data_IF_612155697984
#
_entry.id   IF_612155697984
#
_cell.length_a   1.000
_cell.length_b   1.000
_cell.length_c   1.000
_cell.angle_alpha   90.00
_cell.angle_beta   90.00
_cell.angle_gamma   90.00
#
_symmetry.space_group_name_H-M   'P 1'
#
loop_
_entity.id
_entity.type
_entity.pdbx_description
1 polymer ?
#
# COMPACT_ATOMS: atom_id res chain seq x y z
N UNK A 1 26.62 -16.31 -29.36
CA UNK A 1 25.65 -16.39 -28.41
C UNK A 1 24.91 -15.27 -27.86
N UNK A 2 23.22 -15.32 -28.71
CA UNK A 2 22.77 -14.28 -28.34
C UNK A 2 21.91 -14.40 -26.68
N UNK A 3 22.49 -13.30 -26.14
CA UNK A 3 21.58 -13.18 -24.80
C UNK A 3 20.28 -12.17 -25.18
N UNK A 4 19.41 -13.22 -25.07
CA UNK A 4 17.79 -12.72 -24.85
C UNK A 4 17.62 -11.93 -23.92
N UNK A 5 17.45 -10.69 -23.59
CA UNK A 5 17.05 -9.35 -23.37
C UNK A 5 15.27 -9.92 -23.50
N UNK A 6 14.42 -10.78 -22.79
CA UNK A 6 13.18 -10.64 -23.18
C UNK A 6 12.57 -9.18 -22.07
N UNK A 7 12.40 -8.53 -22.86
CA UNK A 7 11.91 -7.50 -22.22
C UNK A 7 10.16 -7.72 -22.45
N UNK A 8 9.76 -8.58 -20.89
CA UNK A 8 8.19 -8.75 -20.85
C UNK A 8 7.69 -7.31 -20.80
N UNK A 9 7.01 -6.49 -21.85
CA UNK A 9 6.19 -5.69 -21.62
C UNK A 9 5.25 -6.31 -20.99
N UNK A 10 4.68 -6.80 -19.48
CA UNK A 10 3.82 -6.98 -19.12
C UNK A 10 2.38 -5.99 -20.06
N UNK A 11 1.65 -6.60 -20.39
CA UNK A 11 0.09 -6.02 -20.41
C UNK A 11 -0.47 -5.91 -18.88
N UNK A 12 0.01 -4.77 -18.56
CA UNK A 12 -0.81 -4.04 -17.26
C UNK A 12 -1.54 -3.11 -17.81
N UNK A 13 -2.78 -3.31 -18.36
CA UNK A 13 -3.94 -2.70 -18.15
C UNK A 13 -4.09 -1.66 -16.90
N UNK A 14 -3.37 -1.83 -15.97
CA UNK A 14 -3.31 -0.84 -15.00
C UNK A 14 -3.00 0.58 -15.13
N UNK A 15 -4.08 1.31 -14.73
CA UNK A 15 -3.79 2.64 -14.83
C UNK A 15 -2.45 4.06 -15.27
N UNK A 16 -2.59 4.43 -16.36
CA UNK A 16 -1.37 5.24 -16.54
C UNK A 16 -1.52 6.17 -16.24
N UNK A 17 -1.47 6.12 -14.70
CA UNK A 17 -1.31 7.33 -13.69
C UNK A 17 0.21 8.33 -14.04
N UNK A 18 0.27 9.15 -13.72
CA UNK A 18 1.85 9.92 -13.77
C UNK A 18 2.60 8.94 -13.12
N UNK A 19 3.78 8.94 -13.53
CA UNK A 19 5.06 8.33 -12.83
C UNK A 19 4.87 9.16 -11.51
N UNK A 20 4.83 9.01 -10.43
CA UNK A 20 5.30 9.75 -9.04
C UNK A 20 7.06 9.76 -8.66
N UNK A 21 7.48 10.67 -8.67
CA UNK A 21 8.61 11.14 -7.78
C UNK A 21 8.68 11.76 -6.10
N UNK A 22 9.02 11.22 -5.61
CA UNK A 22 8.33 12.21 -4.09
C UNK A 22 10.19 12.38 -3.24
N UNK A 23 10.39 13.72 -3.38
CA UNK A 23 11.14 14.60 -2.63
C UNK A 23 11.22 15.01 -1.19
N UNK A 24 11.80 14.28 -0.11
CA UNK A 24 11.83 14.06 1.05
C UNK A 24 12.76 14.11 1.81
N UNK A 25 12.70 15.13 2.97
CA UNK A 25 13.63 15.21 4.18
C UNK A 25 13.62 14.45 5.05
N UNK A 26 12.42 13.60 4.76
CA UNK A 26 11.58 12.84 5.94
C UNK A 26 11.83 13.67 7.53
N UNK A 27 10.63 14.53 8.18
CA UNK A 27 10.07 14.36 9.08
C UNK A 27 8.92 13.64 9.44
N UNK A 28 8.40 13.93 10.45
CA UNK A 28 7.17 12.85 11.20
C UNK A 28 5.75 12.85 9.88
N UNK A 29 5.81 14.16 9.40
CA UNK A 29 4.52 13.80 8.61
C UNK A 29 5.28 13.10 7.34
N UNK A 30 6.45 13.35 6.45
CA UNK A 30 6.63 12.92 5.46
C UNK A 30 6.36 11.49 5.46
N UNK A 31 6.82 11.08 6.81
CA UNK A 31 7.11 9.74 7.06
C UNK A 31 5.63 8.73 6.87
N UNK A 32 4.64 9.96 7.64
CA UNK A 32 3.16 9.64 7.30
C UNK A 32 2.72 9.85 5.76
N UNK A 33 2.76 10.69 5.41
CA UNK A 33 2.77 11.00 3.57
C UNK A 33 2.91 9.39 2.74
N UNK A 34 4.70 9.18 3.24
CA UNK A 34 5.32 8.25 2.50
C UNK A 34 4.14 6.86 2.83
N UNK A 35 4.14 6.83 3.91
CA UNK A 35 3.06 5.69 4.47
C UNK A 35 1.75 5.47 3.45
N UNK A 36 0.97 6.63 3.18
CA UNK A 36 0.05 6.89 2.31
C UNK A 36 0.02 6.21 1.13
N UNK A 37 1.64 6.56 0.01
CA UNK A 37 1.79 7.07 -1.20
C UNK A 37 2.14 5.41 -1.46
N UNK A 38 2.94 4.79 -0.81
CA UNK A 38 3.81 3.49 -1.02
C UNK A 38 2.87 2.23 -0.74
N UNK A 39 1.85 2.71 0.16
CA UNK A 39 0.36 1.58 0.84
C UNK A 39 -0.57 1.51 -0.16
N UNK A 40 -1.09 2.92 -1.24
CA UNK A 40 -2.22 2.95 -1.78
C UNK A 40 -1.58 2.58 -3.64
N UNK A 41 -2.92 1.34 -3.80
CA UNK A 41 -2.55 1.06 -5.24
C UNK A 41 -2.40 1.87 -6.42
N UNK A 42 -3.25 2.75 -6.31
CA UNK A 42 -3.66 3.75 -7.62
C UNK A 42 -2.62 5.10 -7.39
N UNK A 43 -1.09 4.83 -6.77
CA UNK A 43 -0.43 5.37 -6.12
C UNK A 43 0.90 5.23 -6.96
N UNK A 44 1.45 5.63 -8.03
CA UNK A 44 2.74 4.47 -9.11
C UNK A 44 3.56 5.18 -8.68
N UNK A 45 4.08 4.99 -7.12
CA UNK A 45 5.48 6.06 -6.81
C UNK A 45 6.81 5.05 -7.60
N UNK A 46 7.65 5.54 -8.61
CA UNK A 46 8.70 5.23 -9.57
C UNK A 46 9.95 5.85 -8.52
N UNK A 47 10.20 6.91 -8.31
CA UNK A 47 11.26 7.31 -7.85
C UNK A 47 10.95 7.82 -6.42
N UNK A 48 11.85 7.80 -5.02
CA UNK A 48 12.15 8.49 -4.29
C UNK A 48 13.40 9.17 -3.56
N UNK A 49 13.33 11.07 -3.54
CA UNK A 49 14.95 11.54 -3.90
C UNK A 49 15.10 11.83 -1.71
N UNK A 50 16.12 11.38 -1.47
CA UNK A 50 16.20 11.80 0.31
C UNK A 50 16.82 13.83 -0.10
N UNK A 51 16.03 14.20 0.55
CA UNK A 51 16.86 15.50 1.00
C UNK A 51 17.28 16.26 2.66
N UNK A 52 17.75 16.67 2.77
CA UNK A 52 18.08 17.53 3.89
C UNK A 52 17.45 18.42 4.56
N UNK A 53 16.81 18.32 5.49
CA UNK A 53 15.92 19.16 6.33
C UNK A 53 15.42 18.51 7.65
N UNK A 54 14.30 18.19 7.84
CA UNK A 54 14.01 17.35 9.41
C UNK A 54 14.57 16.30 9.84
N UNK A 55 15.48 15.53 8.66
CA UNK A 55 16.34 14.49 8.80
C UNK A 55 17.73 15.04 8.49
N UNK A 56 18.47 15.13 8.59
CA UNK A 56 19.95 15.03 7.98
C UNK A 56 19.99 13.51 6.43
N UNK A 57 20.42 14.53 5.53
CA UNK A 57 20.15 13.44 4.08
C UNK A 57 20.85 12.16 4.08
N UNK A 58 21.85 12.20 4.63
CA UNK A 58 22.55 10.58 4.60
C UNK A 58 21.51 9.77 5.54
N UNK A 59 20.91 10.17 6.68
CA UNK A 59 20.11 9.42 7.64
C UNK A 59 18.72 9.66 7.03
N UNK A 60 17.90 10.06 6.06
CA UNK A 60 16.59 10.22 5.52
C UNK A 60 17.12 9.33 4.41
N UNK A 61 18.17 8.68 3.72
CA UNK A 61 18.35 7.85 2.85
C UNK A 61 18.36 6.91 3.16
N UNK A 62 18.83 6.17 4.10
CA UNK A 62 19.65 5.40 5.24
C UNK A 62 17.74 4.72 5.30
N UNK A 63 17.06 5.71 6.20
CA UNK A 63 15.30 4.81 6.80
C UNK A 63 14.70 5.11 5.51
N UNK A 64 14.45 5.95 4.63
CA UNK A 64 13.85 5.84 2.94
C UNK A 64 14.24 4.33 2.82
N UNK A 65 15.20 3.69 2.34
CA UNK A 65 15.83 2.44 2.13
C UNK A 65 14.96 1.19 3.14
N UNK A 66 14.58 1.29 4.26
CA UNK A 66 14.11 0.99 4.85
C UNK A 66 12.88 0.46 5.01
N UNK A 67 11.86 1.91 4.67
CA UNK A 67 10.72 2.30 4.72
C UNK A 67 10.54 1.19 3.29
N UNK A 68 11.12 1.35 2.03
CA UNK A 68 10.55 0.97 0.89
C UNK A 68 11.40 -0.83 1.25
N UNK A 69 11.71 -1.21 2.04
CA UNK A 69 12.03 -2.80 2.31
C UNK A 69 10.93 -3.11 2.96
N UNK A 70 10.44 -2.26 4.43
CA UNK A 70 9.43 -2.88 5.31
C UNK A 70 8.69 -2.72 4.19
N UNK A 71 7.57 -2.04 3.66
CA UNK A 71 6.54 -2.07 2.54
C UNK A 71 6.81 -2.72 1.05
N UNK A 72 7.75 -3.53 1.03
CA UNK A 72 8.08 -4.39 -0.03
C UNK A 72 8.38 -3.58 -1.75
N UNK A 73 8.92 -2.68 -1.44
CA UNK A 73 8.55 -1.72 -2.65
C UNK A 73 10.28 -1.41 -3.16
N UNK A 74 10.95 -2.66 -3.28
CA UNK A 74 12.07 -2.60 -4.18
C UNK A 74 12.10 -2.13 -5.43
N UNK A 75 10.66 -2.34 -6.36
CA UNK A 75 10.86 -1.60 -7.29
C UNK A 75 11.13 -0.24 -7.21
N UNK A 76 10.83 0.77 -6.16
CA UNK A 76 10.98 2.30 -6.17
C UNK A 76 12.70 2.45 -6.05
N UNK A 77 12.59 3.24 -6.94
CA UNK A 77 14.28 3.92 -7.29
C UNK A 77 14.54 4.99 -6.20
N UNK A 78 15.57 4.56 -5.32
CA UNK A 78 15.86 5.25 -4.30
C UNK A 78 17.19 6.41 -4.15
N UNK A 79 17.36 7.60 -4.46
CA UNK A 79 18.44 8.64 -4.52
C UNK A 79 18.64 8.95 -3.25
N UNK A 80 20.19 9.26 -3.30
CA UNK A 80 20.66 10.19 -1.89
C UNK A 80 20.40 11.64 -2.51
N UNK A 81 20.56 12.73 -1.58
CA UNK A 81 20.38 14.05 -1.83
C UNK A 81 21.57 14.54 -2.82
N UNK A 82 21.53 15.56 -3.63
CA UNK A 82 22.11 16.06 -4.60
C UNK A 82 23.60 16.62 -4.33
N UNK A 83 22.92 17.55 -3.12
CA UNK A 83 24.40 18.11 -2.09
C UNK A 83 24.23 17.86 -0.68
N UNK A 84 25.06 18.23 0.06
CA UNK A 84 25.27 18.23 1.80
C UNK A 84 25.03 19.38 1.66
N UNK A 85 23.72 19.64 2.58
CA UNK A 85 23.76 21.40 3.26
C UNK A 85 24.35 21.59 3.99
N UNK A 86 25.06 22.91 3.94
CA UNK A 86 25.99 23.26 5.29
C UNK A 86 24.95 24.35 6.12
N UNK A 87 23.71 24.73 5.52
CA UNK A 87 22.54 25.05 6.95
C UNK A 87 23.07 24.42 8.01
N UNK A 88 22.83 25.81 9.20
CA UNK A 88 22.31 24.98 10.36
C UNK A 88 21.14 24.07 10.65
N UNK A 89 21.59 22.99 11.61
CA UNK A 89 20.00 22.02 11.69
C UNK A 89 19.32 22.59 12.27
N UNK A 90 17.75 22.85 11.56
CA UNK A 90 16.41 22.79 12.33
C UNK A 90 16.40 22.34 13.74
N UNK A 91 16.03 23.37 14.87
CA UNK A 91 15.70 22.85 16.50
C UNK A 91 15.21 21.20 16.45
N UNK A 92 14.50 21.07 15.42
CA UNK A 92 13.67 20.16 15.86
C UNK A 92 14.06 18.89 15.29
N UNK A 93 15.38 19.16 14.54
CA UNK A 93 15.95 17.95 14.16
C UNK A 93 16.40 16.38 15.22
N UNK A 94 16.89 17.33 16.08
CA UNK A 94 17.07 16.05 16.79
C UNK A 94 15.63 15.18 17.67
N UNK A 95 14.52 15.65 17.75
CA UNK A 95 13.62 15.33 17.72
C UNK A 95 12.86 13.91 16.64
N UNK A 96 13.12 14.86 15.47
CA UNK A 96 12.19 13.81 14.38
C UNK A 96 13.63 12.74 14.38
N UNK A 97 14.88 12.80 14.37
CA UNK A 97 15.89 11.68 14.32
C UNK A 97 15.58 10.48 15.67
N UNK A 98 15.26 11.22 17.31
CA UNK A 98 15.29 10.35 17.75
C UNK A 98 13.55 9.45 17.86
N UNK A 99 12.59 10.42 17.27
CA UNK A 99 11.26 9.78 16.70
C UNK A 99 11.59 8.18 15.64
N UNK A 100 11.76 8.93 14.88
CA UNK A 100 12.24 8.04 13.25
C UNK A 100 13.13 7.11 14.01
N UNK A 101 14.31 6.94 14.57
CA UNK A 101 15.46 5.73 15.09
C UNK A 101 14.71 5.16 15.97
N UNK A 102 13.77 5.15 16.60
CA UNK A 102 13.03 3.94 17.13
C UNK A 102 12.21 2.84 16.31
N UNK A 103 11.92 3.15 14.83
CA UNK A 103 11.35 2.67 14.42
C UNK A 103 11.91 2.36 12.75
N UNK A 104 12.65 3.46 12.47
CA UNK A 104 13.56 2.78 11.04
C UNK A 104 15.35 2.74 11.20
N UNK A 105 15.84 2.66 13.04
CA UNK A 105 17.46 2.71 12.90
C UNK A 105 17.22 0.60 12.85
N UNK A 106 18.70 0.10 12.27
CA UNK A 106 18.71 -1.62 12.15
C UNK A 106 19.68 -1.29 10.97
N UNK A 107 19.29 -2.84 10.12
CA UNK A 107 19.94 -2.36 8.87
C UNK A 107 18.97 -2.54 7.85
N UNK A 108 19.98 -2.34 6.66
CA UNK A 108 19.38 -1.51 5.46
C UNK A 108 19.43 -2.24 4.40
N UNK A 109 18.88 -3.06 3.85
CA UNK A 109 18.88 -4.17 2.79
C UNK A 109 18.97 -2.98 1.09
N UNK A 110 17.96 -2.13 1.09
CA UNK A 110 17.94 -1.24 0.06
C UNK A 110 18.77 0.15 0.04
N UNK A 111 20.10 0.46 -1.25
CA UNK A 111 20.79 1.45 -0.76
C UNK A 111 20.56 2.26 -2.08
N UNK A 112 20.25 3.37 -1.09
CA UNK A 112 20.46 4.70 -2.30
C UNK A 112 21.24 5.06 -3.35
N UNK A 113 20.85 4.92 -4.68
CA UNK A 113 21.41 5.38 -5.73
C UNK A 113 22.48 7.05 -5.89
N UNK A 114 23.75 7.21 -6.18
CA UNK A 114 24.13 8.41 -6.21
C UNK A 114 22.88 9.31 -6.86
N UNK A 115 22.88 10.88 -6.46
CA UNK A 115 21.72 11.64 -6.93
C UNK A 115 22.59 11.84 -8.29
N UNK A 116 20.96 11.84 -9.16
CA UNK A 116 21.24 12.09 -10.97
C UNK A 116 19.95 12.79 -11.37
N UNK A 117 19.72 13.82 -12.29
CA UNK A 117 18.97 14.57 -12.41
C UNK A 117 17.79 13.57 -13.34
N UNK A 118 18.03 12.49 -13.57
CA UNK A 118 16.63 11.15 -14.27
C UNK A 118 16.08 10.37 -13.47
N UNK A 119 16.28 11.09 -11.97
CA UNK A 119 15.36 10.97 -11.20
C UNK A 119 14.45 11.88 -10.93
N UNK A 120 14.11 12.47 -11.45
CA UNK A 120 13.47 13.36 -11.58
C UNK A 120 12.27 13.02 -12.98
N UNK A 121 12.82 12.31 -13.39
CA UNK A 121 12.29 11.58 -15.24
C UNK A 121 11.64 9.98 -14.79
N UNK A 122 11.19 10.01 -16.36
CA UNK A 122 10.71 8.57 -16.38
C UNK A 122 10.43 8.42 -17.49
N UNK A 123 11.07 7.14 -18.43
CA UNK A 123 11.11 6.79 -19.63
C UNK A 123 10.05 6.63 -20.22
N UNK A 124 8.81 6.58 -19.97
CA UNK A 124 7.50 5.97 -20.65
C UNK A 124 6.25 7.00 -20.41
N UNK A 125 6.19 7.92 -18.96
CA UNK A 125 5.82 8.75 -18.86
C UNK A 125 6.23 10.45 -18.15
N UNK A 126 5.15 11.21 -18.18
CA UNK A 126 5.57 12.26 -17.71
C UNK A 126 5.90 12.36 -15.73
N UNK A 127 6.64 13.14 -15.52
CA UNK A 127 6.40 12.29 -13.79
C UNK A 127 5.45 13.78 -13.39
N UNK A 128 5.13 13.23 -12.11
CA UNK A 128 4.38 14.09 -11.27
C UNK A 128 5.21 14.46 -9.40
N UNK A 129 6.34 15.16 -9.68
CA UNK A 129 6.92 15.54 -8.84
C UNK A 129 6.12 16.29 -7.44
N UNK A 130 6.19 15.26 -6.58
CA UNK A 130 5.46 15.60 -5.00
C UNK A 130 6.82 16.45 -3.94
N UNK A 131 7.02 17.52 -3.94
CA UNK A 131 7.85 17.72 -2.75
C UNK A 131 7.37 18.36 -1.26
N UNK A 132 7.93 17.15 -0.90
CA UNK A 132 7.68 17.33 0.56
C UNK A 132 8.97 17.84 1.56
N UNK A 133 10.39 17.82 1.16
CA UNK A 133 11.02 18.92 1.78
C UNK A 133 11.33 20.24 0.80
N UNK A 134 12.51 20.95 0.92
CA UNK A 134 12.88 21.91 0.64
C UNK A 134 13.09 21.38 -1.18
N UNK A 135 13.42 22.60 -2.10
CA UNK A 135 13.61 21.96 -3.52
C UNK A 135 14.90 22.08 -3.71
N UNK A 136 15.98 22.54 -2.89
CA UNK A 136 17.20 22.14 -3.46
C UNK A 136 17.21 21.13 -4.18
N UNK A 137 17.11 19.68 -4.43
CA UNK A 137 17.43 18.80 -5.26
C UNK A 137 17.15 18.79 -6.70
N UNK A 138 15.56 19.37 -6.49
CA UNK A 138 14.97 19.90 -7.69
C UNK A 138 15.62 20.92 -8.45
N UNK A 139 15.95 22.09 -7.93
CA UNK A 139 16.98 23.35 -8.61
C UNK A 139 18.35 22.62 -8.79
N UNK A 140 18.79 21.85 -8.34
CA UNK A 140 20.02 21.14 -8.47
C UNK A 140 20.01 20.29 -10.14
N UNK A 141 18.72 19.35 -9.84
CA UNK A 141 18.54 18.46 -11.09
C UNK A 141 18.13 19.62 -12.56
N UNK A 142 17.84 20.17 -12.26
CA UNK A 142 17.45 21.35 -13.70
C UNK A 142 18.45 22.34 -14.36
N UNK A 143 19.61 22.76 -12.66
CA UNK A 143 20.66 23.33 -13.25
C UNK A 143 21.50 22.31 -13.97
N UNK A 144 21.74 20.90 -13.62
CA UNK A 144 22.60 19.51 -13.94
C UNK A 144 21.67 19.47 -15.48
N UNK A 145 21.21 19.39 -15.61
CA UNK A 145 19.76 18.98 -16.78
C UNK A 145 18.71 19.50 -17.44
N UNK A 146 18.95 20.74 -17.80
CA UNK A 146 17.38 21.52 -17.91
C UNK A 146 16.33 20.96 -18.92
N UNK A 147 17.17 19.75 -19.42
CA UNK A 147 16.15 19.08 -20.74
C UNK A 147 15.34 18.29 -19.65
N UNK A 148 15.50 17.81 -18.37
CA UNK A 148 14.13 17.07 -17.93
C UNK A 148 13.14 17.84 -17.39
N UNK A 149 13.43 19.29 -17.85
CA UNK A 149 12.19 19.71 -17.20
C UNK A 149 10.63 19.82 -19.07
N UNK A 150 10.55 18.98 -19.88
CA UNK A 150 10.11 18.22 -20.97
C UNK A 150 9.35 17.19 -20.03
N UNK A 151 9.95 16.58 -19.45
CA UNK A 151 9.57 15.59 -18.95
C UNK A 151 8.73 15.50 -17.68
N UNK A 152 8.76 16.65 -16.75
CA UNK A 152 8.11 16.94 -15.87
C UNK A 152 6.78 17.26 -15.92
N UNK A 153 5.35 16.56 -15.70
CA UNK A 153 4.12 17.25 -16.00
C UNK A 153 3.41 18.51 -15.29
N UNK A 154 4.01 17.82 -13.81
CA UNK A 154 3.60 18.98 -12.72
C UNK A 154 4.64 18.68 -11.63
N UNK A 155 4.81 19.92 -10.65
CA UNK A 155 5.18 19.76 -9.63
C UNK A 155 4.38 20.18 -8.05
N UNK A 156 3.85 19.31 -7.35
CA UNK A 156 3.17 19.73 -5.97
C UNK A 156 3.99 20.23 -5.10
N UNK A 157 3.70 20.73 -4.53
CA UNK A 157 4.98 21.50 -3.18
C UNK A 157 3.86 21.65 -1.96
N UNK A 158 3.88 20.86 -0.45
CA UNK A 158 3.92 20.83 0.82
C UNK A 158 3.71 22.38 0.97
N UNK A 159 2.50 22.60 1.37
CA UNK A 159 2.43 23.73 1.71
C UNK A 159 2.07 25.41 1.25
N UNK A 160 2.06 25.99 1.80
CA UNK A 160 1.34 27.41 1.00
C UNK A 160 2.71 28.31 0.40
N UNK A 161 2.80 28.94 -0.87
CA UNK A 161 3.21 29.26 -1.88
C UNK A 161 4.29 30.55 -2.17
N UNK A 162 4.47 30.62 -0.21
CA UNK A 162 4.94 31.43 0.44
C UNK A 162 6.12 31.62 1.54
N UNK A 163 7.63 32.04 1.41
CA UNK A 163 8.81 31.45 2.06
C UNK A 163 8.81 32.04 3.19
N UNK A 164 7.83 33.13 3.99
CA UNK A 164 6.93 33.66 5.10
C UNK A 164 6.43 32.87 5.82
N UNK A 165 5.67 31.75 5.28
CA UNK A 165 4.79 30.59 5.83
C UNK A 165 4.97 29.28 5.14
N UNK A 166 5.55 29.19 4.48
CA UNK A 166 6.47 27.81 4.33
C UNK A 166 7.90 27.48 4.76
N UNK A 167 7.95 26.39 5.71
CA UNK A 167 9.22 26.04 5.85
C UNK A 167 10.19 25.69 5.05
N UNK A 168 9.55 24.71 4.17
CA UNK A 168 10.39 23.82 2.96
C UNK A 168 11.12 25.41 2.11
N UNK A 169 10.42 26.38 2.05
CA UNK A 169 10.74 27.25 0.93
C UNK A 169 11.93 27.92 1.42
N UNK A 170 11.97 28.57 2.24
CA UNK A 170 12.39 29.14 3.71
C UNK A 170 13.92 28.50 3.75
N UNK A 171 13.95 27.51 3.53
CA UNK A 171 14.89 26.53 3.86
C UNK A 171 16.44 26.74 2.86
N UNK A 172 15.48 26.81 1.78
CA UNK A 172 16.42 27.21 0.49
C UNK A 172 15.81 27.98 -0.34
N UNK A 173 14.97 29.55 0.00
CA UNK A 173 14.76 30.22 -0.79
C UNK A 173 15.21 30.30 -2.22
N UNK A 174 16.80 30.53 -2.38
CA UNK A 174 17.48 30.55 -4.13
C UNK A 174 17.05 29.43 -4.71
N UNK A 175 16.97 27.97 -4.07
CA UNK A 175 16.56 27.01 -4.83
C UNK A 175 15.06 27.27 -5.03
N UNK A 176 14.34 27.75 -4.37
CA UNK A 176 12.65 27.99 -4.93
C UNK A 176 12.62 28.98 -5.78
N UNK A 177 13.27 30.12 -5.94
CA UNK A 177 13.49 31.00 -6.59
C UNK A 177 13.87 30.36 -8.05
N UNK A 178 15.06 29.50 -8.46
CA UNK A 178 15.70 29.19 -9.37
C UNK A 178 14.03 27.79 -10.15
N UNK A 179 13.83 26.94 -9.22
CA UNK A 179 12.60 26.41 -10.05
C UNK A 179 11.71 27.07 -10.35
N UNK A 180 11.13 28.07 -9.69
CA UNK A 180 10.04 29.17 -10.25
C UNK A 180 10.69 29.96 -11.58
N UNK A 181 11.78 29.86 -11.63
CA UNK A 181 12.06 30.87 -12.70
C UNK A 181 11.88 29.43 -13.66
N UNK A 182 12.05 28.69 -13.62
CA UNK A 182 11.92 27.61 -14.74
C UNK A 182 10.60 27.19 -15.30
N UNK A 183 9.68 28.02 -14.90
CA UNK A 183 8.41 28.15 -15.13
C UNK A 183 7.49 26.27 -15.27
N UNK A 184 7.80 25.71 -14.33
CA UNK A 184 6.90 24.58 -14.20
C UNK A 184 5.94 24.54 -13.83
N UNK A 185 4.79 23.23 -14.35
CA UNK A 185 3.72 23.94 -13.26
C UNK A 185 3.56 23.49 -12.61
N UNK A 186 3.28 24.28 -11.74
CA UNK A 186 3.74 23.81 -9.57
C UNK A 186 2.12 24.78 -8.95
N UNK A 187 1.97 23.60 -8.01
CA UNK A 187 0.84 23.60 -7.36
C UNK A 187 1.37 23.68 -5.75
N UNK A 188 0.59 24.50 -5.34
CA UNK A 188 0.93 24.68 -3.42
C UNK A 188 0.00 24.24 -2.97
N UNK A 189 0.06 23.22 -2.35
CA UNK A 189 -0.94 22.70 -1.15
C UNK A 189 -1.41 23.15 -0.03
N UNK A 190 -2.44 24.09 0.39
CA UNK A 190 -2.06 24.92 1.13
C UNK A 190 -3.06 24.65 2.38
N UNK A 191 -2.34 24.09 3.71
CA UNK A 191 -3.26 23.87 4.43
C UNK A 191 -3.96 24.94 5.45
N UNK A 192 -5.28 24.72 6.05
CA UNK A 192 -6.30 25.42 6.33
C UNK A 192 -6.51 24.77 8.09
N UNK A 193 -6.93 25.19 8.72
CA UNK A 193 -6.88 24.65 10.31
C UNK A 193 -8.63 24.07 10.10
N UNK A 194 -8.75 24.91 9.28
CA UNK A 194 -10.49 24.18 8.82
C UNK A 194 -10.78 22.78 8.20
N UNK A 195 -9.59 22.75 7.21
CA UNK A 195 -9.96 22.01 5.91
C UNK A 195 -8.74 20.63 6.02
N UNK A 196 -7.88 21.23 7.06
CA UNK A 196 -6.35 20.32 6.98
C UNK A 196 -6.35 19.62 8.85
N UNK A 197 -7.10 20.00 9.80
CA UNK A 197 -7.04 19.57 11.17
C UNK A 197 -7.07 17.82 11.36
N UNK A 198 -6.31 18.42 11.75
CA UNK A 198 -5.94 15.98 12.00
C UNK A 198 -7.02 16.13 13.29
N UNK A 199 -7.51 15.15 13.31
CA UNK A 199 -8.76 14.40 14.10
C UNK A 199 -8.05 14.40 15.25
N UNK A 200 -8.56 15.07 17.04
CA UNK A 200 -8.30 14.54 17.72
C UNK A 200 -8.62 13.04 18.14
N UNK A 201 -9.70 12.64 17.90
CA UNK A 201 -10.26 11.40 18.33
C UNK A 201 -8.39 10.60 18.05
N UNK A 202 -8.49 10.54 16.53
CA UNK A 202 -7.06 10.19 16.36
C UNK A 202 -5.60 10.24 17.01
N UNK A 203 -6.00 10.78 18.26
CA UNK A 203 -4.45 10.53 19.47
C UNK A 203 -4.81 9.61 20.08
N UNK A 204 -6.25 9.06 19.60
CA UNK A 204 -6.70 7.69 21.58
C UNK A 204 -7.38 6.38 20.46
N UNK A 205 -7.69 7.05 19.72
CA UNK A 205 -8.12 6.06 18.20
C UNK A 205 -7.15 6.09 17.34
N UNK A 206 -6.20 6.10 17.63
CA UNK A 206 -4.65 5.68 16.98
C UNK A 206 -4.91 4.61 16.50
N UNK A 207 -5.27 3.70 17.41
CA UNK A 207 -5.02 1.96 17.72
C UNK A 207 -5.97 1.40 17.32
N UNK A 208 -7.09 2.01 16.80
CA UNK A 208 -8.80 1.70 15.87
C UNK A 208 -8.94 2.09 14.50
N UNK A 209 -7.70 2.74 13.51
CA UNK A 209 -7.33 3.24 12.83
C UNK A 209 -8.44 2.63 11.55
N UNK A 210 -7.68 1.11 11.09
CA UNK A 210 -8.84 0.14 10.70
C UNK A 210 -8.79 -0.89 11.28
N UNK A 211 -8.47 -2.16 10.47
CA UNK A 211 -8.50 -3.70 11.19
C UNK A 211 -7.43 -4.45 10.86
N UNK A 212 -6.59 -3.45 11.16
CA UNK A 212 -5.10 -3.92 10.66
C UNK A 212 -4.95 -4.97 9.47
N UNK A 213 -5.16 -4.84 8.67
CA UNK A 213 -5.39 -5.13 7.27
C UNK A 213 -4.34 -4.56 6.25
N UNK A 214 -3.52 -3.53 6.78
CA UNK A 214 -2.85 -2.66 5.52
C UNK A 214 -1.09 -2.53 6.67
N UNK A 215 -0.24 -2.96 5.74
CA UNK A 215 0.78 -2.52 5.81
C UNK A 215 1.09 -1.05 6.46
N UNK A 216 0.87 0.00 5.90
CA UNK A 216 0.84 1.17 6.53
C UNK A 216 -0.38 1.90 7.87
N UNK A 217 -1.08 0.66 7.57
CA UNK A 217 -1.58 1.11 9.48
C UNK A 217 -0.82 0.80 10.59
N UNK A 218 -0.11 -0.60 10.08
CA UNK A 218 0.96 -1.44 10.88
C UNK A 218 1.75 -0.36 11.65
N UNK A 219 2.56 0.21 10.35
CA UNK A 219 3.79 1.32 10.09
C UNK A 219 2.97 2.22 10.82
N UNK A 220 1.89 3.33 10.76
CA UNK A 220 1.63 4.46 11.14
C UNK A 220 1.31 3.84 12.68
N UNK A 221 0.99 2.64 13.13
CA UNK A 221 0.38 2.67 14.53
C UNK A 221 1.88 2.79 15.12
N UNK A 222 3.00 2.09 14.53
CA UNK A 222 4.17 1.70 14.78
C UNK A 222 5.15 2.93 15.52
N UNK A 223 4.84 4.07 14.50
CA UNK A 223 5.49 5.40 15.15
C UNK A 223 4.82 6.09 16.07
N UNK A 224 3.12 6.10 15.64
CA UNK A 224 2.52 6.34 16.80
C UNK A 224 2.31 5.67 18.34
N UNK A 225 3.34 4.99 18.40
CA UNK A 225 3.33 4.34 19.91
C UNK A 225 4.06 4.96 21.08
N UNK A 226 5.09 5.88 20.69
CA UNK A 226 5.13 6.84 21.41
C UNK A 226 4.15 7.71 22.05
N UNK A 227 4.06 7.90 23.20
CA UNK A 227 3.33 9.18 23.43
C UNK A 227 3.89 10.36 23.06
N UNK A 228 5.56 10.85 22.91
CA UNK A 228 5.90 11.89 22.82
C UNK A 228 5.90 12.43 21.59
N UNK A 229 6.40 11.36 20.69
CA UNK A 229 5.99 11.16 19.03
C UNK A 229 4.55 11.61 18.49
N UNK A 230 3.70 10.98 19.69
CA UNK A 230 2.22 10.81 19.36
C UNK A 230 1.79 12.51 19.56
N UNK A 231 2.23 13.14 20.71
CA UNK A 231 1.70 14.21 21.10
C UNK A 231 2.18 15.55 20.05
N UNK A 232 3.76 15.29 19.88
CA UNK A 232 4.07 16.29 18.83
C UNK A 232 3.81 16.31 17.48
N UNK A 233 2.94 14.77 16.72
CA UNK A 233 2.53 14.74 15.55
C UNK A 233 0.83 15.39 15.66
N UNK A 234 0.11 15.62 16.75
CA UNK A 234 -1.21 15.90 16.77
C UNK A 234 -0.78 17.49 17.57
N UNK A 235 -0.59 17.64 18.19
CA UNK A 235 -0.18 18.73 18.98
C UNK A 235 0.54 20.41 18.48
N UNK A 236 1.84 19.63 17.83
CA UNK A 236 2.91 20.53 17.57
C UNK A 236 2.23 20.88 16.01
N UNK A 237 1.92 20.00 15.07
CA UNK A 237 1.36 19.85 13.85
C UNK A 237 0.27 19.64 13.84
N UNK A 238 -0.68 20.91 14.25
CA UNK A 238 -2.14 20.49 14.20
C UNK A 238 -2.67 20.20 12.86
N UNK A 239 -2.29 20.32 11.82
CA UNK A 239 -2.90 19.83 10.60
C UNK A 239 -2.20 19.32 9.70
N UNK A 240 -2.61 18.45 8.46
CA UNK A 240 -1.41 17.96 7.56
C UNK A 240 -1.09 18.74 7.33
N UNK A 241 0.12 18.12 6.57
CA UNK A 241 0.80 19.44 5.93
C UNK A 241 0.91 18.59 4.81
N UNK A 242 2.19 17.38 4.64
CA UNK A 242 2.89 16.70 3.62
C UNK A 242 1.68 15.56 3.12
N UNK A 243 1.20 15.13 4.09
CA UNK A 243 -0.21 13.90 3.95
C UNK A 243 -1.01 15.01 2.96
N UNK A 244 -0.87 15.88 3.08
CA UNK A 244 -2.32 16.38 2.23
C UNK A 244 -1.58 16.79 1.13
N UNK A 245 -0.61 17.03 0.41
CA UNK A 245 0.40 17.28 -0.50
C UNK A 245 0.17 15.69 -1.43
N UNK A 246 0.61 15.06 -0.83
CA UNK A 246 -0.09 13.70 -1.36
C UNK A 246 -1.70 13.33 -1.44
N UNK A 247 -2.17 13.34 -0.57
CA UNK A 247 -3.84 13.27 -0.45
C UNK A 247 -4.54 14.10 -1.98
N UNK A 248 -3.92 15.44 -2.50
CA UNK A 248 -4.17 16.09 -3.34
C UNK A 248 -3.97 15.41 -4.73
N UNK A 249 -2.73 14.86 -5.00
CA UNK A 249 -1.62 14.39 -5.90
C UNK A 249 -2.76 13.23 -6.23
N UNK A 250 -3.02 12.42 -5.56
CA UNK A 250 -4.24 11.34 -5.91
C UNK A 250 -5.59 11.53 -6.25
N UNK A 251 -6.31 12.03 -5.12
CA UNK A 251 -7.45 12.65 -4.84
C UNK A 251 -7.89 14.10 -5.19
N UNK A 252 -7.60 14.47 -6.61
CA UNK A 252 -7.47 16.48 -7.05
C UNK A 252 -8.90 17.04 -5.89
N UNK A 253 -9.77 15.72 -6.50
CA UNK A 253 -11.68 16.31 -6.43
C UNK A 253 -11.81 16.33 -5.04
N UNK A 254 -10.96 16.06 -4.20
CA UNK A 254 -11.28 16.81 -2.43
C UNK A 254 -10.94 18.15 -2.70
N UNK A 255 -9.80 18.88 -3.63
CA UNK A 255 -9.58 20.41 -3.36
C UNK A 255 -10.15 21.17 -4.03
N UNK A 256 -10.07 22.39 -3.81
CA UNK A 256 -10.59 23.80 -4.27
C UNK A 256 -9.44 24.64 -4.86
N UNK A 257 -9.46 25.37 -5.37
CA UNK A 257 -8.74 26.41 -6.00
C UNK A 257 -9.01 27.49 -4.97
N UNK A 258 -7.73 27.87 -4.66
CA UNK A 258 -7.12 28.52 -3.56
C UNK A 258 -7.05 29.72 -4.24
N UNK A 259 -6.09 29.85 -5.13
CA UNK A 259 -5.52 31.27 -5.99
C UNK A 259 -4.74 30.47 -7.29
N UNK A 260 -4.04 31.40 -7.87
CA UNK A 260 -3.76 30.93 -9.42
C UNK A 260 -2.65 29.75 -9.80
N UNK A 261 -1.85 29.44 -8.09
CA UNK A 261 -0.94 28.06 -8.13
C UNK A 261 -1.45 27.46 -7.06
N UNK A 262 -2.64 27.49 -6.21
CA UNK A 262 -2.64 27.58 -4.75
C UNK A 262 -3.76 26.72 -4.85
N UNK A 263 -4.10 25.35 -4.13
CA UNK A 263 -5.36 24.87 -3.79
C UNK A 263 -5.26 24.45 -1.92
N UNK A 264 -6.67 23.86 -1.66
CA UNK A 264 -6.78 23.56 -0.56
C UNK A 264 -7.99 22.79 -0.04
N UNK A 265 -8.23 21.46 0.93
CA UNK A 265 -9.15 20.72 1.37
C UNK A 265 -10.88 21.65 0.64
N UNK A 266 -11.56 21.18 0.49
CA UNK A 266 -12.62 21.68 0.26
C UNK A 266 -13.76 21.22 1.44
N UNK A 267 -13.48 20.14 2.77
CA UNK A 267 -13.94 19.88 3.49
C UNK A 267 -12.83 19.11 4.51
N UNK A 268 -13.09 19.32 5.56
CA UNK A 268 -12.17 18.87 6.78
C UNK A 268 -12.30 17.42 7.13
N UNK A 269 -13.99 16.91 6.83
CA UNK A 269 -14.08 15.65 7.21
C UNK A 269 -14.12 14.41 5.86
N UNK A 270 -14.01 15.28 4.79
CA UNK A 270 -13.73 14.81 3.80
C UNK A 270 -11.92 14.17 3.40
N UNK A 271 -11.43 15.39 3.58
CA UNK A 271 -9.67 15.10 3.82
C UNK A 271 -9.42 14.02 4.47
N UNK A 272 -9.87 14.12 6.20
CA UNK A 272 -9.69 13.20 7.30
C UNK A 272 -9.77 11.91 6.97
N UNK A 273 -10.94 11.59 6.62
CA UNK A 273 -11.89 10.11 5.26
C UNK A 273 -10.62 9.69 4.91
N UNK A 274 -10.39 10.79 3.63
CA UNK A 274 -9.27 10.27 2.76
C UNK A 274 -8.20 9.83 2.98
N UNK A 275 -7.33 10.70 4.19
CA UNK A 275 -5.93 10.20 4.48
C UNK A 275 -5.93 8.84 5.46
N UNK A 276 -6.98 8.59 5.91
CA UNK A 276 -7.42 7.49 6.94
C UNK A 276 -7.51 6.19 6.04
N UNK A 277 -8.40 6.59 4.63
CA UNK A 277 -8.51 5.21 3.40
C UNK A 277 -7.16 4.69 3.48
N UNK A 278 -6.23 6.07 2.92
CA UNK A 278 -4.77 5.86 2.22
C UNK A 278 -3.97 5.04 3.55
N UNK A 279 -4.08 5.28 4.47
CA UNK A 279 -3.66 4.12 5.59
C UNK A 279 -4.10 3.24 5.35
N UNK A 280 -5.30 3.10 5.42
CA UNK A 280 -5.91 1.43 5.60
C UNK A 280 -6.28 0.49 4.65
N UNK A 281 -6.41 1.22 4.01
CA UNK A 281 -6.65 0.44 2.14
C UNK A 281 -5.74 0.44 1.56
N UNK A 282 -5.17 -1.27 1.98
CA UNK A 282 -4.18 -1.50 0.79
C UNK A 282 -3.59 -1.82 -0.22
N UNK A 283 -2.19 -1.96 -0.89
CA UNK A 283 -2.45 -2.32 -2.16
C UNK A 283 -3.43 -3.36 -2.63
N UNK A 284 -3.97 -4.16 -1.74
CA UNK A 284 -4.37 -5.77 -2.54
C UNK A 284 -5.80 -5.15 -3.10
N UNK A 285 -6.22 -3.38 -2.72
CA UNK A 285 -7.71 -3.34 -2.83
C UNK A 285 -7.49 -3.21 -4.86
N UNK A 286 -8.34 -4.07 -5.28
CA UNK A 286 -8.75 -3.68 -6.48
C UNK A 286 -10.32 -3.28 -7.45
N UNK A 287 -9.81 -2.59 -8.37
CA UNK A 287 -10.70 -1.67 -8.89
C UNK A 287 -11.77 -2.51 -9.69
N UNK A 288 -12.83 -2.61 -9.47
CA UNK A 288 -13.33 -3.86 -10.45
C UNK A 288 -13.97 -3.23 -11.97
N UNK A 289 -13.76 -4.51 -13.16
CA UNK A 289 -13.59 -4.20 -14.08
C UNK A 289 -15.32 -3.85 -14.90
N UNK A 290 -16.41 -4.36 -13.91
CA UNK A 290 -17.08 -4.61 -15.14
C UNK A 290 -18.57 -3.52 -13.70
N UNK A 291 -18.28 -3.55 -12.58
CA UNK A 291 -19.21 -3.08 -11.46
C UNK A 291 -18.92 -1.13 -11.03
N UNK A 292 -19.67 -1.09 -11.05
CA UNK A 292 -19.75 0.32 -10.55
C UNK A 292 -19.27 0.80 -9.40
N UNK A 293 -20.09 -0.64 -8.44
CA UNK A 293 -20.23 -0.48 -6.96
C UNK A 293 -19.84 -2.00 -6.47
N UNK A 294 -19.45 -2.39 -5.33
CA UNK A 294 -18.47 -3.26 -4.68
C UNK A 294 -20.35 -4.20 -3.97
N UNK A 295 -21.23 -3.58 -3.27
CA UNK A 295 -22.08 -4.21 -2.93
C UNK A 295 -23.44 -4.26 -3.90
N UNK A 296 -23.81 -5.72 -4.23
CA UNK A 296 -24.38 -5.87 -4.97
C UNK A 296 -25.78 -5.61 -3.77
N UNK A 297 -26.68 -5.16 -4.79
CA UNK A 297 -28.49 -5.44 -4.06
C UNK A 297 -28.68 -6.62 -3.60
N UNK A 298 -29.84 -6.67 -2.21
CA UNK A 298 -30.02 -7.34 -1.60
C UNK A 298 -30.59 -8.35 -2.74
N UNK A 299 -31.41 -8.14 -4.11
CA UNK A 299 -32.42 -8.88 -4.69
C UNK A 299 -31.43 -9.28 -5.50
N UNK A 300 -30.36 -9.32 -5.46
CA UNK A 300 -29.51 -10.04 -6.72
C UNK A 300 -28.63 -11.35 -5.36
N UNK A 301 -29.31 -11.30 -4.09
CA UNK A 301 -28.47 -12.40 -3.27
C UNK A 301 -29.49 -12.82 -2.71
N UNK A 302 -28.72 -14.38 -2.50
CA UNK A 302 -29.61 -15.85 -1.75
C UNK A 302 -30.04 -15.10 -0.59
N UNK A 303 -31.14 -14.94 0.23
CA UNK A 303 -31.79 -14.88 1.21
C UNK A 303 -30.51 -14.78 2.84
N UNK A 304 -30.22 -16.23 2.51
CA UNK A 304 -28.89 -16.77 3.53
C UNK A 304 -27.81 -15.87 3.36
N UNK A 305 -27.32 -15.75 2.53
CA UNK A 305 -26.10 -14.54 1.85
C UNK A 305 -26.53 -13.04 2.06
N UNK A 306 -27.71 -12.50 1.92
CA UNK A 306 -27.96 -11.10 1.89
C UNK A 306 -28.20 -10.77 2.90
N UNK A 307 -28.60 -11.91 4.23
CA UNK A 307 -28.96 -11.60 5.74
C UNK A 307 -26.95 -11.45 6.73
N UNK A 308 -25.88 -12.01 5.72
CA UNK A 308 -24.57 -11.98 6.55
C UNK A 308 -24.03 -10.63 5.63
N UNK A 309 -24.54 -10.24 4.86
CA UNK A 309 -23.70 -8.90 3.93
C UNK A 309 -22.98 -7.76 5.14
N UNK A 310 -23.79 -7.46 5.95
CA UNK A 310 -23.25 -6.08 6.90
C UNK A 310 -22.36 -7.06 7.58
N UNK A 311 -22.66 -7.76 8.45
CA UNK A 311 -21.70 -8.38 9.40
C UNK A 311 -20.44 -8.61 8.48
N UNK A 312 -20.41 -9.45 7.56
CA UNK A 312 -19.40 -9.77 6.61
C UNK A 312 -18.53 -8.32 6.19
N UNK A 313 -19.23 -7.87 6.05
CA UNK A 313 -18.41 -6.43 5.19
C UNK A 313 -17.57 -5.69 6.54
N UNK A 314 -18.40 -5.25 7.34
CA UNK A 314 -18.00 -5.03 8.55
C UNK A 314 -16.64 -5.69 9.02
N UNK A 315 -16.89 -6.99 9.42
CA UNK A 315 -16.02 -7.53 9.86
C UNK A 315 -14.57 -8.15 8.96
N UNK A 316 -15.06 -8.34 7.70
CA UNK A 316 -13.79 -8.89 6.92
C UNK A 316 -13.33 -7.80 5.40
N UNK A 317 -14.34 -6.54 5.60
CA UNK A 317 -14.32 -5.57 4.56
C UNK A 317 -14.58 -6.11 3.23
N UNK A 318 -15.51 -4.90 2.51
CA UNK A 318 -15.50 -5.03 1.06
C UNK A 318 -15.40 -5.95 -0.04
N UNK A 319 -13.84 -5.58 0.14
CA UNK A 319 -13.03 -6.54 -1.12
C UNK A 319 -13.00 -7.77 -0.57
N UNK A 320 -13.02 -8.49 0.22
CA UNK A 320 -13.40 -9.95 0.74
C UNK A 320 -14.53 -10.10 0.55
N UNK A 321 -15.39 -9.44 0.79
CA UNK A 321 -16.83 -9.82 0.09
C UNK A 321 -17.32 -10.02 -1.14
N UNK A 322 -16.70 -8.89 -2.13
CA UNK A 322 -16.49 -8.77 -3.35
C UNK A 322 -15.95 -9.79 -3.66
N UNK A 323 -14.59 -10.72 -3.75
CA UNK A 323 -13.67 -11.74 -4.12
C UNK A 323 -14.34 -12.86 -3.98
N UNK A 324 -15.43 -12.97 -2.67
CA UNK A 324 -15.74 -14.15 -2.19
C UNK A 324 -17.62 -14.58 -3.15
N UNK A 325 -17.78 -13.58 -3.38
CA UNK A 325 -18.90 -13.34 -4.24
C UNK A 325 -18.43 -13.76 -5.98
N UNK A 326 -17.63 -13.49 -6.27
CA UNK A 326 -17.06 -14.02 -7.81
C UNK A 326 -16.71 -15.40 -7.59
N UNK A 327 -15.75 -15.59 -6.66
CA UNK A 327 -15.06 -17.35 -6.18
C UNK A 327 -16.46 -18.38 -6.20
N UNK A 328 -17.59 -18.10 -5.63
CA UNK A 328 -18.34 -18.64 -5.64
C UNK A 328 -19.29 -19.22 -6.42
N UNK A 329 -19.61 -17.78 -6.86
CA UNK A 329 -20.33 -18.16 -8.78
C UNK A 329 -19.53 -18.74 -9.80
N UNK A 330 -17.93 -18.77 -9.96
CA UNK A 330 -17.13 -19.39 -10.34
C UNK A 330 -16.92 -20.83 -9.88
N UNK A 331 -16.95 -20.81 -8.60
CA UNK A 331 -16.94 -22.77 -8.25
C UNK A 331 -18.13 -23.36 -8.04
N UNK A 332 -19.00 -22.82 -8.18
CA UNK A 332 -20.48 -23.18 -8.12
C UNK A 332 -20.96 -23.54 -6.76
N UNK A 333 -20.16 -23.24 -5.92
CA UNK A 333 -20.90 -24.11 -4.19
C UNK A 333 -19.57 -23.32 -3.47
N UNK A 334 -20.67 -23.08 -2.34
CA UNK A 334 -19.67 -22.59 -0.95
C UNK A 334 -18.50 -24.08 -0.44
N UNK A 335 -17.65 -24.06 -1.35
CA UNK A 335 -17.21 -25.00 -0.41
C UNK A 335 -15.66 -24.45 0.52
N UNK A 336 -15.41 -25.17 1.57
CA UNK A 336 -14.37 -24.70 2.83
C UNK A 336 -13.12 -24.01 2.48
N UNK A 337 -12.48 -25.37 1.45
CA UNK A 337 -10.96 -24.74 1.16
C UNK A 337 -11.29 -23.43 -0.33
N UNK A 338 -12.47 -23.41 -1.07
CA UNK A 338 -12.33 -22.13 -1.70
C UNK A 338 -12.85 -20.48 -0.98
N UNK A 339 -13.36 -20.84 -0.02
CA UNK A 339 -13.48 -19.41 0.54
C UNK A 339 -12.68 -19.42 1.82
N UNK A 340 -11.37 -20.33 2.29
CA UNK A 340 -10.24 -20.06 2.92
C UNK A 340 -9.25 -19.48 1.93
N UNK A 341 -9.65 -20.18 0.35
CA UNK A 341 -8.10 -19.61 -0.53
C UNK A 341 -8.08 -18.15 -0.54
N UNK A 342 -9.56 -17.62 -0.67
CA UNK A 342 -9.82 -15.93 -1.02
C UNK A 342 -9.13 -15.21 0.15
N UNK A 343 -9.59 -15.76 1.36
CA UNK A 343 -8.87 -15.57 2.77
C UNK A 343 -7.26 -15.80 2.64
N UNK A 344 -7.10 -16.62 2.16
CA UNK A 344 -5.06 -16.72 2.25
C UNK A 344 -4.70 -16.01 1.03
N UNK A 345 -5.14 -15.74 0.08
CA UNK A 345 -4.45 -14.46 -0.86
C UNK A 345 -4.96 -13.62 -0.63
N UNK A 346 -5.97 -12.86 -0.09
CA UNK A 346 -5.85 -11.54 0.51
C UNK A 346 -4.86 -11.40 1.36
N UNK A 347 -4.75 -12.24 2.65
CA UNK A 347 -3.57 -11.91 3.55
C UNK A 347 -2.50 -12.20 3.49
N UNK A 348 -1.99 -12.93 1.72
CA UNK A 348 -1.08 -12.80 1.21
C UNK A 348 -0.39 -11.20 0.50
N UNK A 349 -1.45 -10.79 -0.01
CA UNK A 349 -1.25 -9.39 -0.77
C UNK A 349 -1.28 -8.42 0.49
N UNK A 350 -2.06 -8.40 1.78
CA UNK A 350 -1.84 -7.64 2.85
C UNK A 350 -0.40 -7.62 3.11
N UNK A 351 0.16 -8.99 3.37
CA UNK A 351 1.70 -8.85 4.25
C UNK A 351 2.45 -8.23 3.19
N UNK A 352 2.94 -9.00 1.95
CA UNK A 352 3.36 -8.35 0.80
C UNK A 352 3.22 -7.26 0.48
N UNK A 353 2.26 -6.37 0.96
CA UNK A 353 2.03 -4.98 0.23
C UNK A 353 1.74 -5.21 -1.28
N UNK A 354 0.87 -6.37 -2.25
CA UNK A 354 1.36 -6.55 -3.55
C UNK A 354 -0.25 -5.68 -3.80
N UNK A 355 -0.03 -5.60 -4.86
CA UNK A 355 -1.16 -5.00 -6.42
C UNK A 355 -1.93 -6.07 -6.38
N UNK A 356 -3.03 -6.18 -7.34
CA UNK A 356 -3.59 -6.93 -7.95
C UNK A 356 -2.50 -7.59 -9.22
N UNK A 357 -2.61 -8.76 -9.43
CA UNK A 357 -1.40 -9.32 -10.26
C UNK A 357 0.25 -8.90 -10.04
N UNK A 358 0.61 -8.20 -8.87
CA UNK A 358 1.97 -7.67 -8.62
C UNK A 358 2.69 -9.55 -8.25
N UNK A 359 1.97 -10.61 -7.27
CA UNK A 359 2.59 -11.67 -7.11
C UNK A 359 2.63 -12.94 -7.76
N UNK A 360 3.59 -13.27 -8.14
CA UNK A 360 3.55 -15.25 -8.38
C UNK A 360 3.24 -15.92 -7.13
N UNK A 361 2.10 -16.83 -7.43
CA UNK A 361 1.92 -18.03 -6.65
C UNK A 361 2.01 -19.26 -6.99
N UNK A 362 2.33 -20.14 -6.03
CA UNK A 362 3.27 -21.71 -6.22
C UNK A 362 2.62 -22.18 -4.92
N UNK A 363 1.51 -23.15 -5.59
CA UNK A 363 0.92 -23.74 -4.15
C UNK A 363 1.48 -25.39 -4.69
N UNK A 364 1.75 -25.56 -3.40
CA UNK A 364 2.10 -26.81 -2.37
C UNK A 364 1.09 -27.73 -2.03
N UNK A 365 -0.20 -27.50 -2.66
CA UNK A 365 -1.07 -28.54 -2.49
C UNK A 365 -1.35 -29.56 -3.24
N UNK A 366 -1.65 -30.74 -2.47
CA UNK A 366 -1.62 -31.75 -3.61
C UNK A 366 -3.27 -31.54 -4.80
N UNK A 367 -2.94 -31.45 -5.84
CA UNK A 367 -3.66 -32.17 -6.94
C UNK A 367 -4.79 -33.03 -6.50
N UNK A 368 -6.39 -32.46 -7.24
CA UNK A 368 -7.58 -33.05 -6.49
C UNK A 368 -8.19 -32.73 -5.12
N UNK A 369 -9.81 -32.71 -5.33
CA UNK A 369 -10.20 -32.26 -4.37
C UNK A 369 -10.53 -32.94 -3.43
N UNK A 370 -10.65 -32.77 -2.11
CA UNK A 370 -11.47 -30.61 -1.86
C UNK A 370 -10.68 -29.74 -1.33
N UNK A 371 -9.00 -30.50 -1.24
CA UNK A 371 -7.61 -29.22 -0.81
C UNK A 371 -7.82 -28.74 -1.71
N UNK A 372 -6.98 -29.02 -3.62
CA UNK A 372 -6.78 -27.99 -4.25
C UNK A 372 -8.02 -27.04 -4.51
N UNK A 373 -9.25 -27.39 -4.01
CA UNK A 373 -10.38 -26.22 -4.56
C UNK A 373 -9.83 -24.90 -4.02
N UNK A 374 -9.07 -24.91 -2.58
CA UNK A 374 -8.20 -23.10 -2.34
C UNK A 374 -7.43 -22.84 -3.38
N UNK A 375 -6.87 -22.81 -4.54
CA UNK A 375 -6.20 -22.47 -5.67
C UNK A 375 -7.15 -21.53 -6.41
N UNK A 376 -8.70 -21.75 -6.43
CA UNK A 376 -9.58 -20.84 -7.00
C UNK A 376 -10.38 -19.49 -6.59
N UNK A 377 -10.09 -19.85 -4.96
CA UNK A 377 -9.91 -19.11 -3.85
C UNK A 377 -8.75 -18.02 -4.33
N UNK A 378 -7.25 -18.40 -4.37
CA UNK A 378 -6.36 -18.08 -4.52
C UNK A 378 -6.12 -16.91 -5.77
N UNK A 379 -6.42 -17.72 -6.77
CA UNK A 379 -6.48 -16.95 -8.11
C UNK A 379 -7.40 -15.63 -7.91
N UNK A 380 -8.51 -15.87 -7.62
CA UNK A 380 -9.85 -15.06 -7.27
C UNK A 380 -9.39 -13.82 -6.36
N UNK A 381 -8.39 -13.72 -5.53
CA UNK A 381 -8.11 -12.80 -4.55
C UNK A 381 -6.70 -12.27 -5.21
N UNK A 382 -5.75 -12.66 -5.71
CA UNK A 382 -5.05 -12.39 -5.97
C UNK A 382 -4.46 -12.00 -7.69
N UNK A 383 -5.47 -12.62 -8.31
CA UNK A 383 -5.59 -12.25 -10.27
C UNK A 383 -4.26 -13.00 -10.35
N UNK A 384 -3.64 -13.36 -10.05
CA UNK A 384 -2.10 -14.52 -10.29
C UNK A 384 -2.95 -15.83 -11.21
N UNK A 385 -3.37 -15.34 -12.25
CA UNK A 385 -3.88 -16.47 -12.66
C UNK A 385 -2.72 -17.26 -13.99
N UNK A 386 -3.22 -18.59 -14.37
CA UNK A 386 -2.24 -19.40 -15.22
C UNK A 386 -2.19 -18.59 -16.56
N UNK A 387 -3.12 -18.31 -17.26
CA UNK A 387 -2.99 -17.50 -18.90
C UNK A 387 -1.84 -16.34 -18.49
N UNK A 388 -1.90 -15.60 -17.31
CA UNK A 388 -1.01 -14.68 -16.88
C UNK A 388 0.83 -15.35 -16.43
N UNK A 389 0.48 -16.52 -16.67
CA UNK A 389 2.22 -17.40 -16.12
C UNK A 389 2.53 -16.74 -14.64
N UNK A 390 1.41 -16.09 -13.83
CA UNK A 390 1.78 -16.29 -12.44
C UNK A 390 0.87 -16.95 -11.58
N UNK A 391 0.61 -18.32 -12.06
CA UNK A 391 0.02 -19.36 -10.95
C UNK A 391 0.82 -20.87 -11.21
N UNK A 392 1.79 -21.32 -10.63
CA UNK A 392 2.32 -22.34 -11.15
C UNK A 392 2.15 -23.74 -9.91
N UNK A 393 2.21 -25.13 -9.92
CA UNK A 393 2.45 -26.08 -9.02
C UNK A 393 3.85 -26.27 -8.61
N UNK A 394 4.17 -26.04 -7.43
CA UNK A 394 5.45 -26.58 -6.78
C UNK A 394 4.97 -28.12 -6.30
N UNK A 395 6.07 -28.57 -5.43
CA UNK A 395 6.68 -29.71 -4.71
C UNK A 395 5.29 -29.70 -3.86
N UNK A 396 4.46 -30.66 -3.57
CA UNK A 396 3.27 -31.08 -2.49
C UNK A 396 4.37 -31.13 -1.24
N UNK A 397 3.73 -30.22 0.03
CA UNK A 397 3.98 -30.78 0.78
C UNK A 397 3.34 -31.49 1.81
N UNK A 398 3.43 -32.23 2.27
CA UNK A 398 2.72 -34.00 3.09
C UNK A 398 2.21 -32.91 4.19
N UNK A 399 0.65 -33.46 4.70
CA UNK A 399 0.12 -33.29 5.74
C UNK A 399 0.50 -31.42 5.75
N UNK A 400 0.42 -30.59 5.10
CA UNK A 400 0.29 -28.88 4.64
C UNK A 400 -0.87 -28.52 3.54
N UNK A 401 -1.30 -27.76 4.26
CA UNK A 401 -2.12 -26.73 2.95
C UNK A 401 -1.34 -25.53 3.28
N UNK A 402 -0.30 -25.30 2.09
CA UNK A 402 0.83 -24.24 2.26
C UNK A 402 0.48 -23.55 0.33
N UNK A 403 0.92 -22.34 0.66
CA UNK A 403 0.97 -21.21 -0.68
C UNK A 403 2.23 -20.48 -0.60
N UNK A 404 2.89 -20.74 -1.40
CA UNK A 404 4.27 -19.59 -1.85
C UNK A 404 3.42 -18.64 -2.94
N UNK A 405 4.18 -17.12 -2.18
CA UNK A 405 4.21 -15.93 -2.89
C UNK A 405 5.16 -15.13 -3.26
N UNK A 406 5.12 -15.02 -4.29
CA UNK A 406 6.68 -13.76 -4.65
C UNK A 406 5.84 -12.62 -5.17
N UNK A 407 6.62 -11.36 -4.16
CA UNK A 407 6.74 -10.19 -4.97
C UNK A 407 7.80 -9.41 -4.75
N UNK A 408 8.48 -9.07 -5.45
CA UNK A 408 9.33 -7.68 -5.47
C UNK A 408 10.02 -8.65 -4.62
N UNK A 409 10.65 -9.87 -4.91
CA UNK A 409 11.94 -10.24 -4.44
C UNK A 409 11.51 -11.21 -3.17
N UNK A 410 10.36 -11.06 -2.68
CA UNK A 410 10.40 -10.84 -1.08
C UNK A 410 9.32 -12.44 -1.14
N UNK A 411 9.25 -13.40 -0.55
CA UNK A 411 8.79 -14.67 -0.38
C UNK A 411 7.92 -14.78 0.51
N UNK A 412 7.28 -15.13 0.37
CA UNK A 412 5.93 -15.77 1.99
C UNK A 412 5.67 -16.98 1.65
N UNK A 413 5.48 -17.87 2.86
CA UNK A 413 4.58 -19.06 2.45
C UNK A 413 3.78 -19.33 4.09
N UNK A 414 2.34 -19.11 3.38
CA UNK A 414 1.14 -19.27 4.18
C UNK A 414 0.53 -20.79 4.23
N UNK A 415 0.40 -21.22 5.20
CA UNK A 415 0.20 -22.54 5.41
C UNK A 415 -1.35 -22.12 6.41
N UNK A 416 -2.16 -23.39 5.96
CA UNK A 416 -3.55 -22.96 6.99
C UNK A 416 -3.31 -23.89 8.86
N UNK A 417 -3.46 -23.57 9.40
CA UNK A 417 -2.99 -23.73 10.71
C UNK A 417 -3.64 -24.93 11.34
N UNK A 418 -3.19 -26.03 11.62
CA UNK A 418 -3.21 -27.65 11.95
C UNK A 418 -4.80 -27.25 12.84
N UNK A 419 -5.23 -26.89 13.65
CA UNK A 419 -6.53 -26.77 14.21
C UNK A 419 -7.62 -26.55 13.24
N UNK A 420 -7.75 -25.57 12.51
CA UNK A 420 -8.73 -25.40 11.17
C UNK A 420 -8.58 -26.57 10.10
N UNK A 421 -7.54 -27.35 10.08
CA UNK A 421 -7.58 -28.45 9.10
C UNK A 421 -8.09 -29.53 9.50
N UNK A 422 -8.09 -29.81 11.05
CA UNK A 422 -8.61 -31.04 11.88
C UNK A 422 -10.34 -30.76 12.04
N UNK A 423 -10.78 -29.22 11.78
CA UNK A 423 -12.13 -28.64 11.61
C UNK A 423 -12.85 -29.47 10.86
N UNK A 424 -12.56 -28.64 9.73
CA UNK A 424 -12.56 -29.17 8.51
C UNK A 424 -13.03 -30.25 8.13
N UNK A 425 -11.66 -31.50 8.45
CA UNK A 425 -11.49 -32.74 7.81
C UNK A 425 -12.55 -33.46 9.70
N UNK A 426 -13.04 -33.09 10.54
CA UNK A 426 -13.88 -33.94 10.90
C UNK A 426 -15.33 -33.61 10.80
N UNK A 427 -15.46 -32.36 10.58
CA UNK A 427 -17.15 -31.76 9.91
C UNK A 427 -16.99 -31.90 8.64
N UNK A 428 -16.64 -32.34 7.51
CA UNK A 428 -16.90 -32.78 6.44
C UNK A 428 -17.09 -34.40 6.41
N UNK A 429 -16.02 -34.92 6.94
CA UNK A 429 -15.55 -36.39 7.30
C UNK A 429 -17.63 -36.67 7.91
N UNK A 430 -17.70 -36.13 9.12
CA UNK A 430 -18.94 -36.89 9.62
C UNK A 430 -20.34 -36.13 8.86
N UNK A 431 -20.32 -35.13 7.86
CA UNK A 431 -21.33 -35.04 6.83
C UNK A 431 -21.59 -36.30 5.81
N UNK A 432 -20.16 -36.82 5.08
CA UNK A 432 -19.74 -37.69 4.33
C UNK A 432 -20.82 -39.17 4.80
N UNK A 433 -19.99 -39.40 6.08
CA UNK A 433 -20.46 -40.79 6.52
C UNK A 433 -21.44 -40.48 6.99
N UNK A 434 -22.86 -39.55 7.06
CA UNK A 434 -24.13 -39.49 7.12
C UNK A 434 -25.10 -39.44 6.17
N UNK A 435 -24.42 -38.83 4.93
CA UNK A 435 -25.48 -38.74 4.25
C UNK A 435 -24.95 -38.97 2.58
N UNK A 436 -24.05 -38.84 2.94
CA UNK A 436 -23.02 -39.77 1.62
C UNK A 436 -23.15 -37.66 0.19
N UNK A 437 -22.31 -38.54 -0.65
CA UNK A 437 -22.34 -37.07 -1.74
C UNK A 437 -23.37 -36.96 -2.61
N UNK A 438 -24.34 -37.86 -3.16
CA UNK A 438 -25.51 -37.53 -3.96
C UNK A 438 -26.75 -37.24 -3.07
N UNK A 439 -26.19 -36.87 -1.91
CA UNK A 439 -27.85 -36.51 -0.78
C UNK A 439 -27.78 -35.03 -0.77
N UNK A 440 -28.62 -34.43 -1.27
CA UNK A 440 -29.16 -33.19 -1.68
C UNK A 440 -28.59 -32.57 -0.16
N UNK A 441 -29.23 -33.12 1.73
CA UNK A 441 -28.92 -32.13 2.66
C UNK A 441 -27.53 -32.55 2.78
N UNK A 442 -26.03 -33.50 2.28
CA UNK A 442 -24.99 -32.95 2.33
C UNK A 442 -24.20 -31.53 2.25
N UNK A 443 -24.79 -31.21 0.89
CA UNK A 443 -24.50 -29.48 -0.33
C UNK A 443 -25.44 -28.99 0.41
N UNK A 444 -26.72 -28.78 1.45
CA UNK A 444 -27.17 -27.91 2.53
C UNK A 444 -26.04 -27.80 3.51
N UNK A 445 -25.63 -28.60 4.32
CA UNK A 445 -24.58 -29.01 5.19
C UNK A 445 -23.35 -28.21 5.09
N UNK A 446 -22.68 -28.63 3.61
CA UNK A 446 -21.70 -27.65 3.37
C UNK A 446 -21.56 -26.27 3.07
N UNK A 447 -22.37 -25.82 2.45
CA UNK A 447 -22.84 -24.48 2.26
C UNK A 447 -23.30 -23.64 3.63
N UNK A 448 -23.99 -24.56 4.41
CA UNK A 448 -23.86 -23.84 6.33
C UNK A 448 -22.76 -23.63 6.63
N UNK A 449 -21.67 -24.41 6.28
CA UNK A 449 -20.28 -24.29 6.92
C UNK A 449 -19.29 -23.49 6.36
N UNK A 450 -19.68 -23.46 4.90
CA UNK A 450 -18.91 -22.47 4.11
C UNK A 450 -19.53 -21.07 4.46
N UNK A 451 -20.86 -20.69 4.66
CA UNK A 451 -21.07 -19.46 5.26
C UNK A 451 -20.54 -19.01 6.71
N UNK A 452 -20.38 -20.01 7.59
CA UNK A 452 -19.52 -20.26 8.92
C UNK A 452 -18.32 -19.53 8.65
N UNK A 453 -17.45 -20.35 8.01
CA UNK A 453 -16.35 -19.91 8.22
C UNK A 453 -15.90 -18.36 7.20
N UNK A 454 -16.89 -18.12 6.09
CA UNK A 454 -16.95 -16.71 5.37
C UNK A 454 -17.00 -15.97 6.76
N UNK A 455 -17.85 -15.88 7.35
CA UNK A 455 -18.23 -15.17 8.37
C UNK A 455 -17.57 -15.01 9.88
N UNK A 456 -17.18 -16.14 10.11
CA UNK A 456 -16.59 -15.75 11.66
C UNK A 456 -15.33 -16.00 11.41
N UNK A 457 -14.66 -16.66 10.52
CA UNK A 457 -12.90 -17.29 10.66
C UNK A 457 -12.41 -15.91 10.17
N UNK A 458 -11.50 -15.09 10.59
CA UNK A 458 -10.56 -14.04 10.29
C UNK A 458 -9.39 -14.75 9.86
N UNK A 459 -9.22 -14.06 8.55
CA UNK A 459 -7.63 -14.19 7.79
C UNK A 459 -6.69 -13.73 8.28
N UNK A 460 -6.67 -12.80 9.43
CA UNK A 460 -5.73 -12.50 9.90
C UNK A 460 -5.19 -13.88 11.11
N UNK A 461 -5.79 -14.94 11.45
CA UNK A 461 -5.77 -15.41 12.24
C UNK A 461 -5.72 -17.07 11.78
N UNK A 462 -5.47 -17.49 11.05
CA UNK A 462 -6.10 -18.77 10.24
C UNK A 462 -4.67 -19.12 9.39
N UNK A 463 -3.93 -18.87 9.60
CA UNK A 463 -2.52 -18.85 9.08
C UNK A 463 -0.67 -18.47 9.65
N UNK A 464 -0.38 -19.41 9.25
CA UNK A 464 1.20 -19.41 9.91
C UNK A 464 1.95 -18.87 8.80
N UNK A 465 2.65 -17.39 9.29
CA UNK A 465 3.59 -17.12 7.81
C UNK A 465 4.88 -17.46 8.18
N UNK A 466 5.51 -18.19 6.83
CA UNK A 466 7.01 -18.31 6.96
C UNK A 466 7.52 -17.60 6.03
N UNK A 467 8.58 -16.87 6.28
CA UNK A 467 9.60 -15.68 5.57
C UNK A 467 10.83 -16.31 4.93
N UNK A 468 10.74 -17.01 4.25
CA UNK A 468 12.17 -17.81 4.15
C UNK A 468 12.79 -17.22 3.08
N UNK A 469 14.83 -16.82 4.26
CA UNK A 469 15.44 -16.26 3.80
C UNK A 469 15.61 -15.54 2.46
N UNK A 470 15.82 -14.69 1.82
CA UNK A 470 15.95 -14.16 0.52
C UNK A 470 17.26 -15.22 0.18
N UNK A 471 17.12 -16.23 -0.85
CA UNK A 471 18.29 -16.40 -1.34
C UNK A 471 19.42 -15.32 -1.86
N UNK A 472 21.04 -15.77 -1.04
CA UNK A 472 21.84 -14.65 -0.92
C UNK A 472 22.36 -15.12 -2.75
N UNK A 473 21.34 -14.23 -4.08
CA UNK A 473 21.47 -14.83 -5.02
C UNK A 473 22.80 -13.27 -5.40
N UNK A 474 24.04 -13.91 -5.62
CA UNK A 474 25.05 -12.72 -5.98
C UNK A 474 24.69 -11.88 -6.77
#
# INVERSE_FOLDING_TARGET
>A
MLIAMCGSAWADEGHHGPAWVIDTDLGLDDTVALTMALQRAGIDVHTIVAADGASEATQAAIRLGRMLDEFNRSDVRLYTASESSTAEAPPFRAFVNQALGRVLDGEVALKARAFDPSAYTDEHALTQVVLLGPMTNLAAALRRDPSIKSRIGRVIVAGPGEASRNWNLRRDEAAWRSVREAQLPIVYVEPTPRTAGKPAAWQHEAMSLGAGASVGEMFWRRVMRDEVTRAHYFGGLTVFFDELAVLYAAEPSLFEVAGEQAVRGRDGEAIAQGVRQMLTVGRQRRVPVLLSDRPLPDAMLRPDVAALRDQIVRQHGIDEWSRQLVMNELHDHLGAYSVIGVKMGLRAMELLNAGPHDARVITHVKPGPPTSCINDGVIVATGATPGRAMFEQGDVIADEVAIEFVCNGRRLVLSLKPEYRQIIRRRIGALVKRYGLEDDEYWVQVRRFGLEIWSQWDRVQLFDARWPTRDGGR
#
